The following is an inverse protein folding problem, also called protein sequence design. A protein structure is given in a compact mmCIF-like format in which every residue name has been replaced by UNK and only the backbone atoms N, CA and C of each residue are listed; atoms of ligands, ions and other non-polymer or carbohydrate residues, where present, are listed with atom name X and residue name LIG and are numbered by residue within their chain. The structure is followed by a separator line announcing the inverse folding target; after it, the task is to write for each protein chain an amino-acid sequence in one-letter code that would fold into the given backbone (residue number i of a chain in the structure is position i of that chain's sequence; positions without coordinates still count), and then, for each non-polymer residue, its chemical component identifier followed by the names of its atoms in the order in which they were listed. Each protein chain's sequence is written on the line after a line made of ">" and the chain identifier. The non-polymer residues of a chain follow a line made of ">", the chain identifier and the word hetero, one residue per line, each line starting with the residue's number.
data_IF_588687955565
#
_entry.id   IF_588687955565
#
_cell.length_a   1.000
_cell.length_b   1.000
_cell.length_c   1.000
_cell.angle_alpha   90.00
_cell.angle_beta   90.00
_cell.angle_gamma   90.00
#
_symmetry.space_group_name_H-M   'P 1'
#
loop_
_entity.id
_entity.type
_entity.pdbx_description
1 polymer ?
#
# COMPACT_ATOMS: atom_id res chain seq x y z
N UNK A 1 1.78 29.27 4.92
CA UNK A 1 0.21 29.30 5.41
C UNK A 1 0.19 28.01 6.64
N UNK A 2 -0.27 28.97 7.56
CA UNK A 2 -0.45 27.95 8.90
C UNK A 2 -1.65 27.01 9.10
N UNK A 3 -2.17 25.92 9.05
CA UNK A 3 -3.04 24.99 8.74
C UNK A 3 -3.06 24.49 10.35
N UNK A 4 -4.33 24.27 10.95
CA UNK A 4 -4.17 23.32 12.22
C UNK A 4 -4.93 22.55 11.55
N UNK A 5 -4.32 20.87 11.71
CA UNK A 5 -5.12 19.51 11.24
C UNK A 5 -5.57 19.36 12.46
N UNK A 6 -7.07 18.69 12.38
CA UNK A 6 -7.46 17.97 14.38
C UNK A 6 -7.92 17.00 13.71
N UNK A 7 -7.29 15.81 14.50
CA UNK A 7 -8.28 14.25 14.16
C UNK A 7 -8.75 14.07 15.30
N UNK A 8 -10.33 13.94 15.20
CA UNK A 8 -11.18 13.44 15.92
C UNK A 8 -11.59 11.82 15.53
N UNK A 9 -11.00 10.89 15.99
CA UNK A 9 -10.99 9.15 16.09
C UNK A 9 -11.70 8.66 16.58
N UNK A 10 -12.63 9.77 17.32
CA UNK A 10 -13.38 8.80 18.84
C UNK A 10 -14.97 9.27 18.64
N UNK A 11 -15.85 9.13 17.78
CA UNK A 11 -17.31 8.69 17.53
C UNK A 11 -17.31 7.40 17.45
N UNK A 12 -17.67 6.00 18.22
CA UNK A 12 -17.65 4.93 17.38
C UNK A 12 -18.86 4.91 16.99
N UNK A 13 -19.11 4.88 15.45
CA UNK A 13 -21.20 4.55 15.37
C UNK A 13 -21.27 3.75 15.96
N UNK A 14 -21.87 3.24 17.29
CA UNK A 14 -22.59 1.90 17.40
C UNK A 14 -23.92 2.70 17.59
N UNK A 15 -23.90 4.50 18.02
CA UNK A 15 -25.48 4.81 17.37
C UNK A 15 -25.76 5.43 16.00
N UNK A 16 -26.46 5.41 15.82
CA UNK A 16 -26.58 6.12 14.49
C UNK A 16 -25.85 6.83 14.11
N UNK A 17 -26.03 7.09 12.61
CA UNK A 17 -25.18 8.50 12.56
C UNK A 17 -25.59 10.10 12.63
N UNK A 18 -27.36 10.16 12.63
CA UNK A 18 -27.57 11.46 12.71
C UNK A 18 -27.15 12.24 14.26
N UNK A 19 -27.57 10.68 15.12
CA UNK A 19 -26.68 11.18 16.73
C UNK A 19 -25.51 11.46 17.25
N UNK A 20 -24.39 10.72 15.87
CA UNK A 20 -23.19 11.07 15.79
C UNK A 20 -23.00 12.62 15.31
N UNK A 21 -23.08 12.61 14.42
CA UNK A 21 -23.25 13.90 13.56
C UNK A 21 -23.36 15.28 14.81
N UNK A 22 -24.84 15.54 15.62
CA UNK A 22 -25.14 16.18 16.26
C UNK A 22 -24.52 16.19 17.97
N UNK A 23 -23.67 14.81 17.87
CA UNK A 23 -22.89 14.99 19.22
C UNK A 23 -21.36 15.60 18.80
N UNK A 24 -20.70 15.19 17.69
CA UNK A 24 -19.75 16.36 16.93
C UNK A 24 -19.93 18.05 17.08
N UNK A 25 -21.19 17.94 16.20
CA UNK A 25 -21.50 19.16 16.33
C UNK A 25 -21.42 20.10 17.69
N UNK A 26 -22.09 19.11 18.58
CA UNK A 26 -22.01 19.72 20.14
C UNK A 26 -20.80 19.92 20.67
N UNK A 27 -19.53 19.32 20.58
CA UNK A 27 -18.15 19.69 20.80
C UNK A 27 -17.88 21.12 20.26
N UNK A 28 -18.33 21.45 19.05
CA UNK A 28 -17.69 23.46 18.56
C UNK A 28 -19.18 24.02 19.51
N UNK A 29 -20.44 23.75 19.84
CA UNK A 29 -21.02 24.58 20.14
C UNK A 29 -20.77 25.33 21.35
N UNK A 30 -20.84 26.65 21.04
CA UNK A 30 -20.63 27.67 22.37
C UNK A 30 -22.11 28.01 22.62
N UNK A 31 -22.49 28.04 24.45
CA UNK A 31 -23.39 28.00 24.78
C UNK A 31 -22.97 29.36 25.80
N UNK A 32 -24.35 30.44 25.75
CA UNK A 32 -23.74 31.48 26.98
C UNK A 32 -23.00 31.59 27.79
N UNK A 33 -22.90 30.76 28.32
CA UNK A 33 -22.14 30.33 29.57
C UNK A 33 -20.69 29.71 29.06
N UNK A 34 -20.38 28.72 28.10
CA UNK A 34 -19.06 28.48 27.89
C UNK A 34 -19.04 28.41 26.67
N UNK A 35 -17.80 28.88 26.06
CA UNK A 35 -17.37 28.46 24.71
C UNK A 35 -16.49 27.38 24.34
N UNK A 36 -16.59 26.87 23.15
CA UNK A 36 -15.96 25.59 22.81
C UNK A 36 -14.27 25.58 23.64
N UNK A 37 -14.33 24.14 24.38
CA UNK A 37 -12.90 23.63 24.59
C UNK A 37 -11.95 23.83 23.66
N UNK A 38 -12.46 23.50 22.49
CA UNK A 38 -11.23 23.14 20.95
C UNK A 38 -11.24 24.14 20.24
N UNK A 39 -12.29 25.23 20.23
CA UNK A 39 -11.96 26.24 19.52
C UNK A 39 -11.58 27.47 20.41
N UNK A 40 -11.71 27.76 21.45
CA UNK A 40 -11.86 29.18 22.67
C UNK A 40 -10.18 29.12 22.75
N UNK A 41 -9.31 27.85 22.78
CA UNK A 41 -8.43 28.04 23.83
C UNK A 41 -7.30 27.89 22.94
N UNK A 42 -7.01 26.41 21.94
CA UNK A 42 -5.21 26.16 21.08
C UNK A 42 -5.99 26.71 19.77
N UNK A 43 -6.91 26.95 19.08
CA UNK A 43 -6.85 27.35 18.15
C UNK A 43 -6.66 28.80 17.83
N UNK A 44 -7.02 29.63 18.47
CA UNK A 44 -7.60 30.96 18.88
C UNK A 44 -5.62 31.62 19.44
N UNK A 45 -4.72 30.27 20.40
CA UNK A 45 -3.79 31.22 20.38
C UNK A 45 -2.70 30.74 19.30
N UNK A 46 -3.12 29.48 17.84
CA UNK A 46 -2.12 29.11 17.29
C UNK A 46 -2.16 30.73 16.34
N UNK A 47 -3.11 30.85 15.72
CA UNK A 47 -3.82 32.30 15.18
C UNK A 47 -3.53 31.57 14.01
N UNK A 48 -4.23 30.40 13.10
CA UNK A 48 -4.12 29.57 11.99
C UNK A 48 -4.50 30.41 10.85
N UNK A 49 -4.30 30.14 9.37
CA UNK A 49 -4.29 31.31 8.04
C UNK A 49 -5.86 29.55 8.07
N UNK A 50 -5.80 28.45 8.03
CA UNK A 50 -6.76 27.90 8.25
C UNK A 50 -7.07 26.62 9.20
N UNK A 51 -8.49 26.02 9.46
CA UNK A 51 -8.61 25.01 10.27
C UNK A 51 -9.23 23.61 9.63
N UNK A 52 -8.75 22.42 9.37
CA UNK A 52 -9.27 21.26 8.79
C UNK A 52 -9.63 20.59 9.85
N UNK A 53 -10.83 20.05 9.97
CA UNK A 53 -11.09 18.89 10.87
C UNK A 53 -11.22 17.78 10.00
N UNK A 54 -10.92 16.21 10.63
CA UNK A 54 -10.55 14.89 9.68
C UNK A 54 -11.74 14.53 10.62
N UNK A 55 -12.79 13.82 10.17
CA UNK A 55 -13.30 12.65 11.08
C UNK A 55 -14.48 11.64 10.29
N UNK A 56 -14.39 10.15 11.36
CA UNK A 56 -15.03 9.31 10.86
C UNK A 56 -16.81 9.14 10.80
N UNK A 57 -17.16 10.59 10.86
CA UNK A 57 -18.36 10.61 10.90
C UNK A 57 -18.64 10.99 9.34
N UNK A 58 -20.49 10.61 8.57
CA UNK A 58 -20.84 10.95 7.66
C UNK A 58 -20.61 12.09 6.88
N UNK A 59 -20.04 13.08 6.32
CA UNK A 59 -20.26 14.51 6.28
C UNK A 59 -21.24 14.64 4.63
N UNK A 60 -22.34 15.59 5.31
CA UNK A 60 -23.09 16.24 4.23
C UNK A 60 -23.07 17.60 3.78
N UNK A 61 -23.62 18.07 2.94
CA UNK A 61 -23.36 19.47 3.04
C UNK A 61 -24.19 19.92 4.12
N UNK A 62 -24.90 20.12 4.80
CA UNK A 62 -25.64 20.61 6.07
C UNK A 62 -24.77 20.62 7.05
N UNK A 63 -24.41 19.22 7.27
CA UNK A 63 -23.18 19.32 8.38
C UNK A 63 -21.77 20.42 7.84
N UNK A 64 -21.77 20.40 6.99
CA UNK A 64 -20.60 21.21 6.22
C UNK A 64 -20.60 22.88 6.96
N UNK A 65 -21.96 23.10 6.23
CA UNK A 65 -22.73 24.49 6.84
C UNK A 65 -22.04 25.04 8.02
N UNK A 66 -23.30 24.03 9.19
CA UNK A 66 -23.38 24.26 10.74
C UNK A 66 -21.90 24.19 11.42
N UNK A 67 -20.81 23.30 10.76
CA UNK A 67 -19.59 22.81 11.19
C UNK A 67 -18.79 24.25 10.27
N UNK A 68 -19.10 24.92 9.70
CA UNK A 68 -18.20 26.08 9.34
C UNK A 68 -19.04 27.51 9.91
N UNK A 69 -20.33 27.55 10.14
CA UNK A 69 -20.93 28.25 10.62
C UNK A 69 -20.34 28.75 12.33
N UNK A 70 -20.40 27.33 13.06
CA UNK A 70 -20.02 27.21 14.35
C UNK A 70 -18.81 28.13 14.52
N UNK A 71 -17.45 27.12 13.65
CA UNK A 71 -16.15 27.58 13.87
C UNK A 71 -15.81 28.90 13.51
N UNK A 72 -16.60 29.81 12.75
CA UNK A 72 -16.77 31.41 12.14
C UNK A 72 -16.83 32.36 13.22
N UNK A 73 -18.42 31.40 13.96
CA UNK A 73 -18.65 32.32 15.01
C UNK A 73 -17.80 32.45 16.37
N UNK A 74 -17.19 31.64 16.21
CA UNK A 74 -16.14 31.45 17.81
C UNK A 74 -14.83 32.41 17.07
N UNK A 75 -14.32 31.68 16.04
CA UNK A 75 -13.16 32.49 15.43
C UNK A 75 -13.06 33.06 13.98
N UNK A 76 -13.50 34.44 13.72
CA UNK A 76 -14.14 34.71 12.77
C UNK A 76 -12.92 35.45 12.11
N UNK A 77 -11.73 35.39 12.49
CA UNK A 77 -10.38 35.66 11.56
C UNK A 77 -9.96 34.75 10.95
N UNK A 78 -10.27 33.20 10.88
CA UNK A 78 -9.75 32.31 9.99
C UNK A 78 -10.44 32.28 8.72
N UNK A 79 -9.48 32.84 8.05
CA UNK A 79 -9.97 32.48 6.71
C UNK A 79 -10.67 31.29 6.22
N UNK A 80 -10.33 30.06 6.42
CA UNK A 80 -10.33 28.75 5.54
C UNK A 80 -10.65 27.99 6.72
N UNK A 81 -12.46 27.10 6.33
CA UNK A 81 -12.73 26.24 7.81
C UNK A 81 -12.87 25.15 6.42
N UNK A 82 -12.09 23.75 6.34
CA UNK A 82 -12.92 22.27 6.20
C UNK A 82 -13.48 21.34 6.71
N UNK A 83 -13.86 20.61 6.68
CA UNK A 83 -14.30 19.28 7.01
C UNK A 83 -14.15 18.26 6.15
N UNK A 84 -13.28 17.13 6.21
CA UNK A 84 -13.30 16.08 5.10
C UNK A 84 -13.29 14.78 6.22
N UNK A 85 -14.34 13.95 5.63
CA UNK A 85 -14.73 12.63 5.97
C UNK A 85 -13.85 11.89 5.73
N UNK A 86 -13.58 10.88 6.87
CA UNK A 86 -12.23 9.88 6.06
C UNK A 86 -12.32 8.85 4.99
N UNK A 87 -13.62 8.70 4.83
CA UNK A 87 -14.08 8.47 3.05
C UNK A 87 -13.66 9.45 2.09
N UNK A 88 -13.49 10.53 2.39
CA UNK A 88 -13.39 11.17 0.91
C UNK A 88 -12.02 11.93 1.38
N UNK A 89 -11.35 11.16 2.50
CA UNK A 89 -9.55 11.32 2.95
C UNK A 89 -9.08 10.60 2.27
N UNK A 90 -9.63 9.51 2.12
CA UNK A 90 -9.28 7.79 1.78
C UNK A 90 -9.44 8.07 0.21
N UNK A 91 -10.16 8.46 -0.46
CA UNK A 91 -10.54 8.88 -2.04
C UNK A 91 -9.73 9.52 -2.35
N UNK A 92 -9.65 10.81 -1.51
CA UNK A 92 -8.45 12.25 -2.09
C UNK A 92 -7.18 10.87 -2.02
N UNK A 93 -6.47 10.61 -0.79
CA UNK A 93 -5.31 10.20 -0.80
C UNK A 93 -4.62 9.19 -2.00
N UNK A 94 -5.97 7.81 -1.62
CA UNK A 94 -6.13 7.16 -3.25
C UNK A 94 -6.25 7.68 -4.34
N UNK A 95 -6.08 8.22 -4.56
CA UNK A 95 -5.84 9.79 -5.93
C UNK A 95 -4.26 9.94 -6.41
N UNK A 96 -4.03 10.71 -4.89
CA UNK A 96 -2.72 11.24 -4.96
C UNK A 96 -1.72 10.55 -4.60
N UNK A 97 -0.95 9.82 -5.55
CA UNK A 97 0.34 8.61 -5.06
C UNK A 97 1.08 9.26 -4.03
N UNK A 98 1.68 10.80 -4.01
CA UNK A 98 2.21 10.96 -3.34
C UNK A 98 2.42 11.06 -1.62
N UNK A 99 0.96 11.73 -1.36
CA UNK A 99 0.48 11.90 -0.75
C UNK A 99 0.17 10.46 0.78
N UNK A 100 0.17 9.22 0.09
CA UNK A 100 -0.32 8.14 0.35
C UNK A 100 0.70 7.77 2.03
N UNK A 101 1.86 7.91 1.54
CA UNK A 101 3.09 6.99 2.63
C UNK A 101 2.52 8.01 3.92
N UNK A 102 2.16 9.73 3.70
CA UNK A 102 2.19 10.44 4.79
C UNK A 102 1.27 10.82 5.50
N UNK A 103 0.07 9.55 5.30
CA UNK A 103 -1.06 9.67 5.57
C UNK A 103 -1.57 8.27 5.71
N UNK A 104 -1.15 7.29 5.01
CA UNK A 104 -1.96 6.08 5.12
C UNK A 104 -1.74 5.21 6.60
N UNK A 105 0.00 5.51 7.12
CA UNK A 105 -0.08 4.78 8.53
C UNK A 105 -0.49 5.25 9.46
N UNK A 106 -1.29 6.81 9.45
CA UNK A 106 -1.52 6.93 10.69
C UNK A 106 -3.04 7.35 10.51
N UNK A 107 -3.98 7.16 9.42
CA UNK A 107 -5.45 7.04 9.38
C UNK A 107 -5.64 5.82 9.14
N UNK A 108 -4.79 4.81 8.90
CA UNK A 108 -5.74 3.55 8.64
C UNK A 108 -4.70 2.27 9.38
N UNK A 109 -4.76 1.41 10.61
CA UNK A 109 -4.14 0.14 10.47
C UNK A 109 -3.39 -0.79 9.50
N UNK A 110 -2.42 -1.15 9.96
CA UNK A 110 -1.68 -2.09 8.91
C UNK A 110 -2.52 -3.25 8.29
N UNK A 111 -3.78 -3.70 9.75
CA UNK A 111 -4.47 -4.57 9.23
C UNK A 111 -5.35 -4.72 7.84
N UNK A 112 -5.55 -3.17 7.61
CA UNK A 112 -6.40 -2.74 6.55
C UNK A 112 -5.86 -3.14 5.15
N UNK A 113 -4.73 -2.74 4.76
CA UNK A 113 -3.78 -2.92 3.53
C UNK A 113 -2.20 -4.08 4.14
N UNK A 114 -2.82 -5.33 4.03
CA UNK A 114 -1.62 -6.24 4.84
C UNK A 114 -1.16 -7.45 3.56
N UNK A 115 -0.42 -8.00 3.46
CA UNK A 115 -0.22 -8.73 1.79
C UNK A 115 0.57 -9.61 2.69
N UNK A 116 0.42 -11.08 2.45
CA UNK A 116 1.02 -12.17 2.93
C UNK A 116 1.92 -12.88 1.37
N UNK A 117 3.06 -13.16 1.58
CA UNK A 117 4.25 -13.29 0.37
C UNK A 117 4.48 -14.77 0.54
N UNK A 118 4.23 -15.75 -0.54
CA UNK A 118 5.02 -16.85 -0.69
C UNK A 118 5.77 -16.92 -2.05
N UNK A 119 6.59 -17.45 -1.88
CA UNK A 119 7.82 -18.07 -2.22
C UNK A 119 7.95 -19.41 -3.19
N UNK A 120 8.17 -19.69 -4.28
CA UNK A 120 8.34 -21.50 -4.71
C UNK A 120 9.07 -21.38 -5.90
N UNK A 121 9.87 -22.47 -6.18
CA UNK A 121 10.17 -22.93 -7.87
C UNK A 121 9.21 -23.53 -8.13
N UNK A 122 9.15 -23.10 -9.67
CA UNK A 122 8.17 -23.86 -11.09
C UNK A 122 8.87 -24.15 -11.77
N UNK A 123 7.84 -24.36 -12.82
CA UNK A 123 8.36 -24.12 -14.48
C UNK A 123 7.57 -23.48 -15.10
N UNK A 124 7.84 -22.96 -16.43
CA UNK A 124 6.90 -22.60 -17.57
C UNK A 124 7.23 -23.76 -18.20
N UNK A 125 5.56 -23.65 -18.93
CA UNK A 125 5.41 -24.77 -20.06
C UNK A 125 5.49 -24.56 -21.36
N UNK A 126 5.34 -25.27 -22.64
CA UNK A 126 5.97 -25.34 -23.82
C UNK A 126 5.10 -25.67 -24.20
N UNK A 127 4.35 -25.60 -26.12
CA UNK A 127 2.76 -25.99 -26.10
C UNK A 127 3.76 -26.74 -27.23
N UNK A 128 3.66 -28.46 -27.00
CA UNK A 128 4.51 -29.18 -28.02
C UNK A 128 3.30 -29.37 -29.04
N UNK A 129 2.37 -29.40 -29.47
CA UNK A 129 1.71 -30.21 -30.47
C UNK A 129 0.97 -28.77 -31.16
N UNK A 130 0.77 -28.43 -32.35
CA UNK A 130 -0.18 -27.66 -33.19
C UNK A 130 -1.19 -28.22 -34.04
N UNK A 131 -1.25 -29.36 -34.38
CA UNK A 131 -1.80 -30.36 -35.66
C UNK A 131 -2.43 -31.72 -35.19
N UNK A 132 -2.83 -31.69 -33.98
CA UNK A 132 -3.53 -32.76 -34.17
C UNK A 132 -4.84 -32.58 -33.52
N UNK A 133 -6.32 -32.86 -34.14
CA UNK A 133 -7.34 -32.32 -32.88
C UNK A 133 -7.64 -32.85 -32.21
N UNK A 134 -6.70 -33.36 -30.80
CA UNK A 134 -7.20 -33.86 -29.44
C UNK A 134 -6.09 -33.23 -28.49
N UNK A 135 -6.60 -32.45 -27.78
CA UNK A 135 -5.87 -31.89 -26.73
C UNK A 135 -4.67 -30.93 -27.31
N UNK A 136 -3.97 -30.06 -26.37
CA UNK A 136 -3.03 -28.92 -26.41
C UNK A 136 -1.93 -29.63 -25.46
N UNK A 137 -0.97 -30.81 -26.20
CA UNK A 137 -0.08 -31.29 -24.93
C UNK A 137 0.68 -29.97 -24.58
N UNK A 138 0.85 -30.04 -23.33
CA UNK A 138 2.54 -28.58 -22.97
C UNK A 138 3.49 -29.53 -22.33
N UNK A 139 4.69 -29.35 -22.26
CA UNK A 139 5.98 -30.04 -21.72
C UNK A 139 6.32 -28.57 -20.62
N UNK A 140 7.13 -29.07 -19.61
CA UNK A 140 7.73 -27.92 -19.03
C UNK A 140 9.18 -27.78 -19.94
N UNK A 141 9.18 -26.32 -19.80
CA UNK A 141 10.54 -25.58 -20.89
C UNK A 141 11.60 -24.78 -19.86
N UNK A 142 11.16 -24.25 -19.07
CA UNK A 142 11.94 -23.30 -17.90
C UNK A 142 11.89 -22.94 -16.61
N UNK A 143 13.08 -23.20 -15.43
CA UNK A 143 12.82 -23.08 -14.45
C UNK A 143 12.54 -21.66 -14.07
N UNK A 144 11.16 -21.58 -13.25
CA UNK A 144 11.47 -20.06 -12.71
C UNK A 144 10.80 -19.74 -11.30
N UNK A 145 10.93 -18.88 -10.87
CA UNK A 145 10.63 -18.30 -9.07
C UNK A 145 9.37 -18.08 -9.28
N UNK A 146 8.36 -18.08 -8.33
CA UNK A 146 6.98 -17.81 -8.56
C UNK A 146 7.06 -17.09 -6.97
N UNK A 147 6.69 -15.97 -7.41
CA UNK A 147 6.22 -14.73 -6.09
C UNK A 147 5.00 -14.57 -6.20
N UNK A 148 4.02 -15.40 -5.30
CA UNK A 148 2.57 -15.25 -5.02
C UNK A 148 2.46 -13.93 -4.08
N UNK A 149 1.88 -13.06 -4.47
CA UNK A 149 1.17 -11.80 -3.44
C UNK A 149 -0.11 -11.83 -3.42
N UNK A 150 -0.57 -12.59 -1.65
CA UNK A 150 -1.93 -12.73 -1.52
C UNK A 150 -2.42 -11.45 -0.70
N UNK A 151 -3.16 -10.63 -1.27
CA UNK A 151 -4.48 -9.53 -0.22
C UNK A 151 -4.81 -10.59 1.25
N UNK A 152 -4.56 -10.55 2.27
CA UNK A 152 -4.80 -10.57 3.77
C UNK A 152 -5.29 -9.43 4.36
N UNK A 153 -5.44 -8.32 3.94
CA UNK A 153 -5.81 -7.11 4.48
C UNK A 153 -7.95 -6.98 3.81
N UNK A 154 -8.28 -5.94 4.90
CA UNK A 154 -9.71 -5.63 4.65
C UNK A 154 -9.75 -4.78 2.93
N UNK A 155 -8.65 -4.14 2.84
CA UNK A 155 -9.10 -3.00 1.35
C UNK A 155 -8.46 -3.51 0.25
N UNK A 156 -8.57 -3.39 -0.83
CA UNK A 156 -7.95 -3.43 -2.16
C UNK A 156 -6.21 -3.03 -1.97
N UNK A 157 -5.34 -3.87 -2.81
CA UNK A 157 -4.15 -3.11 -2.54
C UNK A 157 -3.62 -3.11 -4.32
N UNK A 158 -2.54 -1.97 -4.14
CA UNK A 158 -1.61 -2.12 -5.35
C UNK A 158 -0.58 -2.38 -5.31
N UNK A 159 0.85 -3.04 -5.93
CA UNK A 159 2.33 -2.92 -5.83
C UNK A 159 2.19 -2.14 -6.51
N UNK A 160 3.88 -1.59 -6.02
CA UNK A 160 3.93 -0.44 -6.66
C UNK A 160 5.90 -0.97 -7.40
N UNK A 161 6.46 -1.95 -6.51
CA UNK A 161 7.41 -2.38 -7.20
C UNK A 161 7.71 -3.65 -6.49
N UNK A 162 8.57 -4.36 -6.88
CA UNK A 162 8.77 -6.03 -6.07
C UNK A 162 10.66 -6.15 -7.14
N UNK A 163 11.23 -6.49 -5.65
CA UNK A 163 12.66 -6.11 -5.52
C UNK A 163 13.24 -7.39 -5.00
N UNK A 164 14.45 -7.96 -5.29
CA UNK A 164 15.58 -8.87 -4.81
C UNK A 164 16.42 -8.26 -4.22
N UNK A 165 16.20 -8.06 -2.43
CA UNK A 165 17.91 -7.54 -2.04
C UNK A 165 19.14 -8.52 -1.88
N UNK A 166 19.93 -7.95 -2.25
CA UNK A 166 21.19 -8.82 -2.29
C UNK A 166 22.42 -8.23 -1.95
N UNK A 167 23.20 -8.76 -1.14
CA UNK A 167 24.60 -8.62 -0.42
C UNK A 167 25.69 -8.62 -1.33
N UNK A 168 26.35 -7.80 -1.69
CA UNK A 168 27.52 -7.91 -3.19
C UNK A 168 28.99 -7.08 -2.28
N UNK A 169 30.30 -7.74 -1.86
CA UNK A 169 31.05 -7.14 -1.48
C UNK A 169 30.87 -6.36 0.01
N UNK A 170 30.01 -7.02 0.89
CA UNK A 170 29.55 -6.37 2.06
C UNK A 170 28.44 -4.73 1.94
N UNK A 171 28.24 -4.68 0.64
CA UNK A 171 26.85 -3.60 0.41
C UNK A 171 25.69 -4.21 -0.10
N UNK A 172 24.75 -3.37 0.50
CA UNK A 172 22.84 -3.85 -0.01
C UNK A 172 22.87 -3.64 -1.15
N UNK A 173 22.45 -4.24 -2.17
CA UNK A 173 22.01 -3.79 -3.37
C UNK A 173 20.68 -4.42 -3.74
N UNK A 174 19.67 -3.62 -4.90
CA UNK A 174 18.26 -4.63 -5.04
C UNK A 174 18.64 -4.89 -6.45
N UNK A 175 18.30 -5.82 -6.99
CA UNK A 175 18.20 -6.09 -8.30
C UNK A 175 16.99 -5.89 -8.60
N UNK A 176 16.65 -4.83 -9.51
CA UNK A 176 15.07 -4.89 -10.34
C UNK A 176 15.10 -5.20 -11.32
N UNK A 177 14.26 -6.30 -12.03
CA UNK A 177 13.92 -6.07 -13.18
C UNK A 177 12.21 -6.40 -13.25
N UNK A 178 11.69 -5.65 -14.12
CA UNK A 178 10.54 -5.70 -14.15
C UNK A 178 9.91 -7.17 -14.58
N UNK A 179 8.96 -7.86 -14.22
CA UNK A 179 7.97 -9.16 -14.21
C UNK A 179 8.07 -8.89 -15.77
N UNK A 180 8.29 -9.89 -17.00
CA UNK A 180 8.67 -9.99 -18.66
C UNK A 180 7.32 -9.13 -19.06
N UNK A 181 7.55 -8.59 -19.67
CA UNK A 181 6.29 -7.46 -20.38
C UNK A 181 5.57 -8.31 -21.30
N UNK A 182 4.15 -8.17 -20.52
CA UNK A 182 2.89 -8.27 -21.30
C UNK A 182 2.82 -8.06 -22.80
N UNK A 183 3.67 -8.68 -23.40
CA UNK A 183 3.76 -8.79 -24.98
C UNK A 183 2.95 -9.72 -25.33
N UNK A 184 1.57 -9.45 -25.91
CA UNK A 184 0.32 -10.17 -25.55
C UNK A 184 0.24 -11.54 -26.70
N UNK A 185 1.90 -12.03 -26.35
CA UNK A 185 1.48 -13.45 -27.05
C UNK A 185 2.35 -14.42 -26.45
N UNK A 186 2.92 -14.14 -25.06
CA UNK A 186 3.37 -14.56 -24.33
C UNK A 186 2.28 -14.96 -23.33
N UNK A 187 2.47 -16.39 -23.41
CA UNK A 187 1.20 -17.18 -22.00
C UNK A 187 2.15 -17.46 -20.11
N UNK A 188 3.37 -16.63 -20.75
CA UNK A 188 3.73 -16.47 -18.94
C UNK A 188 3.95 -14.80 -18.57
N UNK A 189 3.67 -14.25 -19.65
CA UNK A 189 3.40 -12.66 -18.97
C UNK A 189 2.44 -12.47 -17.56
N UNK A 190 3.84 -11.54 -16.65
CA UNK A 190 3.35 -11.56 -15.21
C UNK A 190 2.23 -10.20 -15.58
N UNK A 191 1.29 -10.15 -14.27
CA UNK A 191 0.34 -9.75 -14.04
C UNK A 191 1.36 -7.59 -13.96
N UNK A 192 0.52 -6.96 -14.69
CA UNK A 192 1.28 -5.21 -14.92
C UNK A 192 1.22 -4.77 -13.06
N UNK A 193 2.19 -4.66 -12.81
CA UNK A 193 2.62 -3.54 -11.32
C UNK A 193 1.04 -2.17 -11.54
N UNK A 194 0.84 -2.57 -10.63
CA UNK A 194 -0.54 -1.34 -9.95
C UNK A 194 -1.98 -1.64 -10.49
N UNK A 195 -1.90 -3.34 -10.73
CA UNK A 195 -3.19 -4.41 -11.29
C UNK A 195 -3.67 -4.29 -10.06
N UNK A 196 -5.00 -4.23 -9.46
CA UNK A 196 -5.85 -4.54 -8.19
C UNK A 196 -5.33 -5.86 -7.83
N UNK A 197 -5.00 -6.26 -6.71
CA UNK A 197 -5.47 -7.25 -5.51
C UNK A 197 -6.37 -7.03 -4.84
N UNK A 198 -7.87 -7.62 -4.86
CA UNK A 198 -8.83 -7.42 -4.48
C UNK A 198 -8.55 -8.43 -2.79
N UNK A 199 -9.38 -8.17 -1.57
CA UNK A 199 -9.04 -8.74 -0.81
C UNK A 199 -9.31 -10.38 -0.91
N UNK A 200 -8.74 -11.38 -0.58
CA UNK A 200 -8.82 -12.73 0.09
C UNK A 200 -8.19 -12.95 -1.60
N UNK A 201 -7.72 -11.86 -2.64
CA UNK A 201 -7.14 -12.59 -3.92
C UNK A 201 -5.55 -12.74 -3.78
N UNK A 202 -4.93 -13.36 -5.11
CA UNK A 202 -3.69 -13.39 -4.67
C UNK A 202 -3.27 -12.95 -6.48
N UNK A 203 -1.98 -12.41 -6.77
CA UNK A 203 -1.51 -12.08 -8.18
C UNK A 203 0.29 -12.84 -7.64
N UNK A 204 0.13 -13.92 -9.41
CA UNK A 204 1.18 -14.23 -9.22
C UNK A 204 2.56 -13.93 -9.88
N UNK A 205 3.75 -13.44 -9.83
CA UNK A 205 4.90 -12.95 -10.44
C UNK A 205 5.65 -14.14 -10.37
N UNK A 206 6.38 -14.43 -11.75
CA UNK A 206 7.48 -15.47 -12.44
C UNK A 206 8.65 -14.60 -12.61
N UNK A 207 9.60 -14.95 -12.46
CA UNK A 207 11.21 -14.70 -12.71
C UNK A 207 12.16 -15.90 -13.04
N UNK A 208 12.39 -15.87 -14.31
CA UNK A 208 13.09 -16.86 -14.88
C UNK A 208 14.61 -17.35 -14.51
N UNK A 209 15.10 -18.09 -14.12
CA UNK A 209 16.40 -18.61 -12.95
C UNK A 209 17.45 -18.21 -14.06
N UNK A 210 17.59 -18.09 -15.17
CA UNK A 210 18.82 -16.66 -16.08
C UNK A 210 18.78 -16.06 -15.73
N UNK A 211 17.58 -15.05 -15.27
CA UNK A 211 17.83 -13.54 -14.87
C UNK A 211 18.59 -13.67 -13.25
N UNK A 212 18.48 -14.72 -12.61
CA UNK A 212 19.54 -14.14 -11.29
C UNK A 212 20.99 -14.78 -11.73
N UNK A 213 21.44 -16.10 -12.35
CA UNK A 213 22.30 -16.51 -13.13
C UNK A 213 23.08 -15.32 -13.71
N UNK A 214 22.24 -14.85 -14.54
CA UNK A 214 23.29 -13.89 -15.52
C UNK A 214 23.62 -12.66 -14.81
N UNK A 215 22.14 -12.03 -13.73
CA UNK A 215 23.30 -11.37 -12.51
C UNK A 215 24.33 -11.24 -12.05
N UNK A 216 24.70 -12.65 -11.62
CA UNK A 216 25.32 -13.11 -10.94
C UNK A 216 26.93 -12.94 -11.96
N UNK A 217 27.03 -13.39 -13.12
CA UNK A 217 27.92 -13.31 -13.91
C UNK A 217 28.31 -11.87 -14.36
N UNK A 218 27.30 -11.15 -14.67
CA UNK A 218 27.23 -9.42 -14.88
C UNK A 218 27.87 -8.65 -13.78
N UNK A 219 27.84 -9.10 -12.58
CA UNK A 219 27.99 -8.28 -11.49
C UNK A 219 29.01 -8.72 -10.58
N UNK A 220 29.48 -9.96 -10.39
CA UNK A 220 30.05 -10.63 -9.72
C UNK A 220 28.59 -11.75 -8.55
N UNK A 221 29.28 -12.65 -7.82
CA UNK A 221 28.93 -13.77 -6.65
C UNK A 221 28.18 -12.58 -5.74
N UNK A 222 26.54 -12.70 -5.24
CA UNK A 222 26.12 -12.64 -4.46
C UNK A 222 25.34 -13.23 -3.93
N UNK A 223 24.92 -12.93 -2.36
CA UNK A 223 24.23 -13.10 -1.77
C UNK A 223 22.63 -13.06 -1.74
N UNK A 224 21.60 -14.12 -2.03
CA UNK A 224 20.06 -13.70 -2.32
C UNK A 224 19.32 -13.76 -0.95
N UNK A 225 19.25 -11.95 -0.79
CA UNK A 225 18.44 -12.38 1.00
C UNK A 225 17.28 -12.44 0.85
N UNK A 226 16.65 -11.87 0.49
CA UNK A 226 14.67 -11.39 0.21
C UNK A 226 14.30 -10.94 -0.94
N UNK A 227 13.09 -11.14 -1.26
CA UNK A 227 12.40 -11.14 -1.98
C UNK A 227 11.33 -9.75 -1.14
N UNK A 228 11.45 -8.26 -1.62
CA UNK A 228 10.68 -6.81 -0.66
C UNK A 228 9.99 -6.41 -1.97
N UNK A 229 8.39 -6.62 -2.06
CA UNK A 229 7.15 -5.98 -1.94
C UNK A 229 6.77 -4.45 -1.24
N UNK A 230 6.64 -3.58 -2.39
CA UNK A 230 6.42 -2.45 -2.01
C UNK A 230 4.70 -2.19 -2.83
N UNK A 231 3.71 -1.75 -1.84
CA UNK A 231 2.91 -1.45 -2.40
C UNK A 231 2.13 0.10 -2.83
N UNK A 232 1.47 0.60 -3.23
CA UNK A 232 1.48 2.22 -3.20
C UNK A 232 1.27 2.77 -2.59
N UNK A 233 0.81 2.51 -1.41
CA UNK A 233 0.51 3.63 0.36
C UNK A 233 2.62 3.23 0.74
N UNK A 234 3.34 2.51 0.13
CA UNK A 234 4.71 2.31 0.25
C UNK A 234 5.01 1.52 1.66
N UNK A 235 3.77 0.47 2.05
CA UNK A 235 3.92 -0.24 3.07
C UNK A 235 4.96 -1.53 2.22
N UNK A 236 6.00 -1.95 3.12
CA UNK A 236 6.76 -2.69 2.91
C UNK A 236 6.74 -4.51 3.27
N UNK A 237 6.58 -5.29 2.61
CA UNK A 237 6.38 -6.44 2.88
C UNK A 237 7.98 -7.27 2.28
N UNK A 238 8.52 -8.38 3.24
CA UNK A 238 9.50 -8.57 2.94
C UNK A 238 9.85 -10.01 3.36
N UNK A 239 9.87 -11.38 2.63
CA UNK A 239 10.21 -12.51 2.63
C UNK A 239 11.31 -12.98 2.33
N UNK A 240 12.13 -13.54 3.44
CA UNK A 240 13.34 -14.71 3.22
C UNK A 240 13.66 -15.58 2.18
N UNK A 241 14.10 -15.34 1.47
CA UNK A 241 14.80 -16.68 0.22
C UNK A 241 15.53 -17.92 1.32
N UNK A 242 14.56 -18.77 0.89
CA UNK A 242 15.36 -20.02 1.93
C UNK A 242 16.65 -20.64 1.38
N UNK A 243 17.78 -21.19 1.42
CA UNK A 243 18.71 -21.95 1.54
C UNK A 243 18.52 -22.73 -0.13
N UNK A 244 17.80 -24.11 0.22
CA UNK A 244 17.17 -24.61 -0.81
C UNK A 244 16.75 -23.85 -2.28
N UNK A 245 16.06 -22.65 -2.40
CA UNK A 245 15.95 -22.05 -3.63
C UNK A 245 17.36 -21.46 -3.49
N UNK A 246 17.93 -20.80 -2.68
CA UNK A 246 19.70 -20.25 -3.20
C UNK A 246 20.34 -21.35 -4.10
N UNK A 247 20.11 -22.54 -3.52
CA UNK A 247 20.86 -23.55 -4.06
C UNK A 247 20.54 -24.45 -5.59
N UNK A 248 18.88 -23.75 -5.52
CA UNK A 248 18.27 -24.14 -6.80
C UNK A 248 18.44 -23.27 -7.91
N UNK A 249 18.82 -22.15 -7.88
CA UNK A 249 19.39 -21.01 -8.34
C UNK A 249 20.66 -20.69 -9.13
N UNK A 250 21.35 -21.19 -7.94
CA UNK A 250 22.94 -21.35 -8.34
C UNK A 250 23.37 -22.17 -8.13
N UNK A 251 23.28 -23.64 -7.70
CA UNK A 251 23.67 -24.74 -7.51
C UNK A 251 24.66 -24.37 -5.79
N UNK A 252 24.46 -26.22 -5.58
CA UNK A 252 25.48 -26.63 -4.19
C UNK A 252 26.56 -26.03 -3.80
N UNK A 253 27.67 -25.41 -5.47
CA UNK A 253 28.84 -25.13 -4.34
C UNK A 253 29.15 -23.83 -5.25
N UNK A 254 28.41 -22.87 -4.75
CA UNK A 254 28.21 -21.02 -4.93
C UNK A 254 28.12 -20.10 -3.56
N UNK A 255 28.18 -21.60 -2.22
CA UNK A 255 28.22 -20.51 -1.24
C UNK A 255 29.33 -21.47 -0.05
N UNK A 256 30.44 -20.77 -0.34
CA UNK A 256 31.84 -21.07 1.12
C UNK A 256 31.36 -19.37 1.27
N UNK A 257 31.30 -19.29 2.78
CA UNK A 257 31.61 -18.67 4.01
C UNK A 257 31.74 -16.89 3.92
N UNK A 258 30.24 -16.33 3.68
CA UNK A 258 30.33 -15.16 4.96
C UNK A 258 29.99 -15.02 6.23
N UNK A 259 31.08 -15.66 6.44
CA UNK A 259 31.29 -15.85 8.28
C UNK A 259 31.86 -14.57 8.70
#
# INVERSE_FOLDING_TARGET
>A
MKAVFQFKHKVVARVGEANARTQLLSMYRSTRTRKSEVLGSEIAKRNPDAYILVTNVEINSGFRSSFTELCREENPNIQNYQVIGLDELEAWVTQERQLRTLYFPTIFSPARFNLALKLAPGCTYKQISRWESDGAEYSPDRPILCLTVMNVGEATSYLSSIKFKIYQQGEVSYFMKSPIPSNQIDPLANPKIGEPIEPGRSAEFRFPFMMFQRHAKEKGEYFLDSVVVWDQIDNLYSLEISNEIRELLFGTNAWIDLG
#
